data_IF_306983146908
#
_entry.id   IF_306983146908
#
_cell.length_a   1.000
_cell.length_b   1.000
_cell.length_c   1.000
_cell.angle_alpha   90.00
_cell.angle_beta   90.00
_cell.angle_gamma   90.00
#
_symmetry.space_group_name_H-M   'P 1'
#
loop_
_entity.id
_entity.type
_entity.pdbx_description
1 polymer ?
#
# COMPACT_ATOMS: atom_id res chain seq x y z
N UNK A 1 -6.86 -10.01 -14.48
CA UNK A 1 -6.45 -8.79 -14.89
C UNK A 1 -7.61 -7.81 -13.53
N UNK A 2 -6.83 -6.92 -12.61
CA UNK A 2 -7.20 -6.19 -11.80
C UNK A 2 -7.61 -4.23 -12.74
N UNK A 3 -8.81 -4.08 -12.72
CA UNK A 3 -8.77 -3.02 -13.31
C UNK A 3 -9.43 -1.91 -12.37
N UNK A 4 -8.73 -0.85 -11.50
CA UNK A 4 -8.76 0.04 -11.25
C UNK A 4 -9.71 1.34 -11.49
N UNK A 5 -11.02 1.63 -11.31
CA UNK A 5 -11.91 2.64 -11.50
C UNK A 5 -12.23 3.57 -10.37
N UNK A 6 -12.16 4.70 -10.62
CA UNK A 6 -12.88 5.80 -10.35
C UNK A 6 -14.41 6.12 -9.87
N UNK A 7 -15.52 6.47 -8.59
CA UNK A 7 -16.44 6.94 -8.95
C UNK A 7 -17.14 7.70 -9.79
N UNK A 8 -16.28 8.36 -10.27
CA UNK A 8 -16.49 9.29 -11.68
C UNK A 8 -17.05 8.69 -13.23
N UNK A 9 -15.89 7.41 -13.45
CA UNK A 9 -15.24 6.46 -14.58
C UNK A 9 -16.60 5.24 -14.49
N UNK A 10 -16.56 5.18 -12.80
CA UNK A 10 -17.71 3.93 -12.70
C UNK A 10 -19.27 4.45 -13.42
N UNK A 11 -19.38 5.87 -12.79
CA UNK A 11 -21.03 6.86 -13.09
C UNK A 11 -21.07 6.68 -14.45
N UNK A 12 -19.91 7.37 -15.47
CA UNK A 12 -20.16 7.03 -16.73
C UNK A 12 -20.21 6.09 -17.37
N UNK A 13 -19.62 4.89 -17.26
CA UNK A 13 -20.15 3.49 -17.62
C UNK A 13 -21.17 3.26 -17.15
N UNK A 14 -22.17 3.21 -16.28
CA UNK A 14 -23.38 2.76 -16.15
C UNK A 14 -24.44 3.62 -16.81
N UNK A 15 -24.02 4.80 -17.11
CA UNK A 15 -25.09 5.93 -17.97
C UNK A 15 -24.73 5.20 -19.41
N UNK A 16 -23.82 4.52 -19.99
CA UNK A 16 -23.11 4.27 -21.13
C UNK A 16 -24.48 3.06 -21.30
N UNK A 17 -24.22 1.60 -19.87
CA UNK A 17 -24.89 0.49 -20.05
C UNK A 17 -26.10 0.84 -20.00
N UNK A 18 -26.98 1.68 -19.03
CA UNK A 18 -28.25 1.66 -19.21
C UNK A 18 -29.38 1.70 -20.28
N UNK A 19 -28.87 2.19 -21.53
CA UNK A 19 -28.88 2.27 -22.73
C UNK A 19 -28.90 1.24 -23.57
N UNK A 20 -27.57 0.75 -23.07
CA UNK A 20 -27.48 -0.59 -24.38
C UNK A 20 -26.96 -1.97 -23.65
N UNK A 21 -27.05 -2.22 -22.60
CA UNK A 21 -26.55 -3.67 -22.09
C UNK A 21 -26.81 -3.79 -20.13
N UNK A 22 -28.13 -3.78 -20.24
CA UNK A 22 -29.05 -4.31 -18.77
C UNK A 22 -28.20 -5.00 -17.96
N UNK A 23 -27.89 -6.46 -18.38
CA UNK A 23 -27.13 -7.07 -18.20
C UNK A 23 -25.76 -6.79 -17.57
N UNK A 24 -25.35 -6.71 -18.22
CA UNK A 24 -23.66 -6.04 -17.63
C UNK A 24 -24.42 -4.61 -16.73
N UNK A 25 -25.04 -4.24 -17.08
CA UNK A 25 -25.47 -3.00 -16.11
C UNK A 25 -25.49 -3.11 -14.75
N UNK A 26 -26.41 -4.29 -14.23
CA UNK A 26 -26.79 -4.94 -13.33
C UNK A 26 -25.48 -6.20 -12.49
N UNK A 27 -24.32 -6.51 -13.13
CA UNK A 27 -23.43 -6.91 -12.46
C UNK A 27 -22.78 -6.22 -12.32
N UNK A 28 -21.99 -5.61 -13.09
CA UNK A 28 -21.31 -3.67 -12.62
C UNK A 28 -21.77 -3.11 -11.12
N UNK A 29 -22.72 -2.76 -11.08
CA UNK A 29 -23.28 -2.48 -9.90
C UNK A 29 -23.23 -3.39 -8.75
N UNK A 30 -23.50 -4.76 -9.27
CA UNK A 30 -23.58 -5.69 -8.16
C UNK A 30 -22.40 -5.78 -7.47
N UNK A 31 -21.17 -5.92 -8.21
CA UNK A 31 -19.80 -6.26 -7.99
C UNK A 31 -19.42 -4.28 -7.13
N UNK A 32 -19.90 -3.01 -7.53
CA UNK A 32 -19.85 -2.26 -7.02
C UNK A 32 -20.52 -2.06 -5.51
N UNK A 33 -21.70 -2.28 -5.31
CA UNK A 33 -22.08 -2.34 -3.88
C UNK A 33 -21.67 -3.68 -2.84
N UNK A 34 -21.20 -4.73 -3.60
CA UNK A 34 -20.48 -5.65 -2.78
C UNK A 34 -18.81 -4.95 -2.45
N UNK A 35 -18.43 -4.81 -2.90
CA UNK A 35 -16.90 -3.75 -2.82
C UNK A 35 -17.36 -2.25 -1.32
N UNK A 36 -18.45 -1.67 -2.03
CA UNK A 36 -18.83 -0.90 -0.71
C UNK A 36 -19.00 -1.56 0.47
N UNK A 37 -19.67 -2.75 0.70
CA UNK A 37 -20.27 -3.31 1.81
C UNK A 37 -19.24 -4.01 2.35
N UNK A 38 -18.13 -4.62 1.70
CA UNK A 38 -16.56 -5.37 1.83
C UNK A 38 -16.20 -4.30 2.96
N UNK A 39 -16.27 -2.84 2.89
CA UNK A 39 -15.48 -1.92 3.47
C UNK A 39 -16.19 -1.77 5.04
N UNK A 40 -16.56 -2.46 5.56
CA UNK A 40 -16.91 -2.18 7.17
C UNK A 40 -15.82 -1.51 8.33
N UNK A 41 -16.21 -0.70 8.71
CA UNK A 41 -15.55 -0.10 9.87
C UNK A 41 -14.70 -0.87 10.74
N UNK A 42 -15.22 -2.10 11.01
CA UNK A 42 -14.20 -2.96 11.50
C UNK A 42 -12.92 -3.33 10.69
N UNK A 43 -13.00 -3.85 9.45
CA UNK A 43 -11.86 -4.26 8.49
C UNK A 43 -10.81 -2.89 8.35
N UNK A 44 -12.04 -1.85 8.31
CA UNK A 44 -10.95 -0.28 7.63
C UNK A 44 -10.15 -0.37 9.25
N UNK A 45 -10.80 0.01 10.33
CA UNK A 45 -9.86 -0.38 11.19
C UNK A 45 -8.59 -1.15 11.33
N UNK A 46 -9.19 -2.37 11.04
CA UNK A 46 -7.97 -3.42 11.41
C UNK A 46 -7.00 -3.45 10.35
N UNK A 47 -7.15 -2.98 9.04
CA UNK A 47 -6.19 -3.01 8.12
C UNK A 47 -5.77 -1.41 8.24
N UNK A 48 -5.83 -0.64 9.13
CA UNK A 48 -5.14 0.53 9.30
C UNK A 48 -4.17 0.76 10.63
N UNK A 49 -4.73 -0.78 11.49
CA UNK A 49 -4.27 -1.27 12.83
C UNK A 49 -2.51 -2.02 12.36
N UNK A 50 -3.17 -3.05 10.98
CA UNK A 50 -2.10 -3.65 10.31
C UNK A 50 -1.17 -2.83 9.60
N UNK A 51 -1.14 -1.85 8.92
CA UNK A 51 -0.19 -0.76 8.41
C UNK A 51 0.30 -0.32 9.39
N UNK A 52 -0.65 -0.14 10.54
CA UNK A 52 0.73 0.82 11.53
C UNK A 52 1.65 0.22 12.21
N UNK A 53 1.47 -1.31 12.46
CA UNK A 53 2.05 -2.26 12.46
C UNK A 53 3.63 -2.71 11.92
N UNK A 54 2.88 -2.58 10.92
CA UNK A 54 4.11 -3.05 9.70
C UNK A 54 4.57 -1.69 9.91
N UNK A 55 4.61 -0.39 9.68
CA UNK A 55 5.29 0.94 9.54
C UNK A 55 6.09 0.53 10.39
N UNK A 56 5.52 0.69 11.71
CA UNK A 56 6.39 0.85 13.01
C UNK A 56 7.63 -0.78 12.73
N UNK A 57 7.30 -1.55 12.63
CA UNK A 57 8.26 -2.56 12.39
C UNK A 57 9.66 -2.16 11.08
N UNK A 58 8.65 -1.81 10.22
CA UNK A 58 10.24 -1.50 9.12
C UNK A 58 10.95 -0.27 9.13
N UNK A 59 10.05 0.67 10.51
CA UNK A 59 10.88 1.88 10.61
C UNK A 59 12.29 1.34 11.47
N UNK A 60 11.65 0.52 12.70
CA UNK A 60 12.70 -0.22 13.64
C UNK A 60 13.95 -0.69 12.79
N UNK A 61 13.19 -1.90 12.04
CA UNK A 61 14.20 -2.59 11.31
C UNK A 61 15.31 -1.81 10.73
N UNK A 62 14.84 -0.42 10.24
CA UNK A 62 15.93 0.44 9.14
C UNK A 62 16.89 1.36 10.21
N UNK A 63 16.16 1.62 11.72
CA UNK A 63 17.35 2.07 12.79
C UNK A 63 18.33 0.93 13.09
N UNK A 64 17.77 -0.29 13.24
CA UNK A 64 18.51 -1.33 13.79
C UNK A 64 20.10 -1.36 12.86
N UNK A 65 19.19 -1.46 11.39
CA UNK A 65 20.58 -1.31 10.45
C UNK A 65 21.33 -0.38 10.29
N UNK A 66 21.00 0.50 10.09
CA UNK A 66 21.68 2.00 10.46
C UNK A 66 23.02 1.67 11.60
N UNK A 67 22.42 1.52 12.59
CA UNK A 67 22.96 1.09 13.65
C UNK A 67 23.76 0.70 13.71
N UNK A 68 23.97 -1.08 12.98
CA UNK A 68 25.05 -1.77 13.16
C UNK A 68 25.77 -1.73 11.77
N UNK A 69 25.32 -1.16 10.89
CA UNK A 69 25.91 -0.30 9.73
C UNK A 69 27.08 0.55 9.96
N UNK A 70 26.96 1.36 11.11
CA UNK A 70 27.87 2.46 11.93
C UNK A 70 28.71 1.80 12.95
N UNK A 71 28.34 0.82 13.44
CA UNK A 71 29.18 0.15 14.46
C UNK A 71 30.05 -0.67 13.77
N UNK A 72 29.83 -1.05 12.35
CA UNK A 72 30.87 -2.07 11.50
C UNK A 72 31.55 -0.94 10.57
N UNK A 73 31.39 0.58 10.48
CA UNK A 73 31.84 1.67 10.11
C UNK A 73 31.74 1.21 8.66
N UNK A 74 30.85 1.13 8.16
CA UNK A 74 30.25 0.84 6.72
C UNK A 74 29.47 1.81 6.31
N UNK A 75 28.91 2.27 5.23
CA UNK A 75 28.62 2.94 3.94
C UNK A 75 27.02 3.08 4.35
N UNK A 76 26.39 3.86 4.94
CA UNK A 76 25.24 4.04 5.17
C UNK A 76 24.18 4.75 3.91
N UNK A 77 23.77 3.44 3.52
CA UNK A 77 22.99 3.98 1.66
C UNK A 77 21.47 3.68 1.70
N UNK A 78 20.67 3.41 1.20
CA UNK A 78 19.08 2.70 0.95
C UNK A 78 19.37 1.33 0.95
N UNK A 79 20.72 0.95 0.18
CA UNK A 79 21.14 -0.48 -0.80
C UNK A 79 21.32 -1.04 0.61
N UNK A 80 22.51 -0.54 1.32
CA UNK A 80 23.15 -1.23 2.76
C UNK A 80 22.19 -1.38 3.71
N UNK A 81 21.61 -0.40 3.91
CA UNK A 81 20.43 -0.67 5.19
C UNK A 81 19.23 -1.50 4.54
N UNK A 82 18.68 -1.76 2.91
CA UNK A 82 17.80 -2.72 3.17
C UNK A 82 18.51 -4.31 3.01
N UNK A 83 19.71 -4.50 2.67
CA UNK A 83 20.42 -5.17 2.81
C UNK A 83 20.56 -5.68 4.51
N UNK A 84 21.24 -5.00 5.35
CA UNK A 84 21.17 -5.17 6.91
C UNK A 84 20.25 -5.39 7.25
N UNK A 85 18.56 -4.97 6.88
CA UNK A 85 17.35 -5.01 7.32
C UNK A 85 16.63 -6.37 7.02
N UNK A 86 17.13 -6.96 6.15
CA UNK A 86 16.70 -7.98 5.18
C UNK A 86 15.01 -7.87 4.61
N UNK A 87 15.05 -6.30 4.33
CA UNK A 87 13.95 -6.21 3.64
C UNK A 87 14.10 -5.07 2.07
N UNK A 88 12.74 -5.55 1.63
CA UNK A 88 12.99 -4.91 -0.15
C UNK A 88 14.04 -3.57 -0.17
N UNK A 89 14.49 -3.25 -0.72
CA UNK A 89 14.97 -1.63 -1.29
C UNK A 89 13.67 -1.11 -1.37
N UNK A 90 12.58 -1.07 -1.75
CA UNK A 90 11.36 -0.51 -1.73
C UNK A 90 10.99 0.10 -0.55
N UNK A 91 10.94 -0.77 0.55
CA UNK A 91 10.90 -0.56 1.81
C UNK A 91 11.85 0.60 2.30
N UNK A 92 12.82 0.29 2.59
CA UNK A 92 14.31 1.30 2.98
C UNK A 92 14.01 2.28 2.10
N UNK A 93 13.99 2.31 0.76
CA UNK A 93 13.68 3.85 -0.03
C UNK A 93 12.50 5.03 0.98
N UNK A 94 11.30 3.83 1.41
CA UNK A 94 10.29 4.72 2.46
C UNK A 94 10.70 5.53 2.76
N UNK A 95 11.93 5.68 3.62
CA UNK A 95 12.52 5.75 4.80
C UNK A 95 14.15 6.56 4.20
N UNK A 96 14.28 7.00 3.15
CA UNK A 96 16.02 7.71 2.39
C UNK A 96 16.14 8.57 2.94
N UNK A 97 15.00 9.44 3.71
CA UNK A 97 15.50 11.27 4.31
C UNK A 97 16.34 10.48 5.50
N UNK A 98 15.76 9.88 6.56
CA UNK A 98 15.96 9.24 7.45
C UNK A 98 17.72 8.56 7.48
N UNK A 99 17.63 7.50 6.08
CA UNK A 99 18.86 6.85 6.30
C UNK A 99 20.09 7.68 5.58
N UNK A 100 19.65 9.09 4.57
CA UNK A 100 20.76 9.53 4.27
C UNK A 100 21.05 10.92 5.07
N UNK A 101 20.52 11.22 6.29
CA UNK A 101 20.99 12.11 7.54
C UNK A 101 21.96 11.44 7.83
N UNK A 102 22.61 10.18 8.55
CA UNK A 102 23.03 9.63 9.34
C UNK A 102 24.81 9.72 9.26
#
# INVERSE_FOLDING_TARGET
MRITITNNEFNALQKILVQNDMSLYNRINEEFQKSVLSRTSKKIKATVKANNAKRKKSKNAVVNAVNILRLENRDITVYSVAKTAEISYNTAKKYKDFILAQ
#
